data_IF_385710082257
#
_entry.id   IF_385710082257
#
_cell.length_a   1.000
_cell.length_b   1.000
_cell.length_c   1.000
_cell.angle_alpha   90.00
_cell.angle_beta   90.00
_cell.angle_gamma   90.00
#
_symmetry.space_group_name_H-M   'P 1'
#
loop_
_entity.id
_entity.type
_entity.pdbx_description
1 polymer ?
#
# COMPACT_ATOMS: atom_id res chain seq x y z
N UNK A 1 -20.50 7.58 -0.93
CA UNK A 1 -21.77 8.46 -1.44
C UNK A 1 -20.77 9.45 -1.59
N UNK A 2 -21.43 10.09 -2.95
CA UNK A 2 -20.64 11.70 -3.23
C UNK A 2 -21.82 12.60 -2.62
N UNK A 3 -21.70 13.54 -2.19
CA UNK A 3 -22.34 14.51 -1.09
C UNK A 3 -23.08 15.64 -2.01
N UNK A 4 -21.89 16.43 -1.96
CA UNK A 4 -21.64 17.29 -3.44
C UNK A 4 -20.17 17.56 -4.43
N UNK A 5 -20.38 18.40 -5.22
CA UNK A 5 -19.37 19.07 -5.80
C UNK A 5 -18.96 20.47 -4.91
N UNK A 6 -17.66 20.67 -4.77
CA UNK A 6 -17.36 21.78 -4.44
C UNK A 6 -16.35 23.13 -5.13
N UNK A 7 -16.90 23.65 -5.76
CA UNK A 7 -16.54 24.96 -6.36
C UNK A 7 -15.17 25.03 -6.13
N UNK A 8 -14.25 25.54 -7.46
CA UNK A 8 -12.25 25.59 -7.21
C UNK A 8 -12.48 27.23 -6.15
N UNK A 9 -13.58 27.79 -6.44
CA UNK A 9 -13.55 29.38 -6.16
C UNK A 9 -13.53 29.62 -4.65
N UNK A 10 -13.59 28.74 -3.63
CA UNK A 10 -13.82 28.37 -2.17
C UNK A 10 -12.51 27.98 -1.26
N UNK A 11 -11.55 27.60 -2.21
CA UNK A 11 -10.16 27.79 -2.38
C UNK A 11 -9.05 28.15 -2.50
N UNK A 12 -8.31 28.93 -1.50
CA UNK A 12 -7.26 29.70 -1.72
C UNK A 12 -5.96 29.23 -1.52
N UNK A 13 -4.77 29.01 -2.37
CA UNK A 13 -4.81 29.19 -3.89
C UNK A 13 -6.01 28.43 -4.12
N UNK A 14 -6.69 29.39 -5.29
CA UNK A 14 -7.67 28.35 -6.92
C UNK A 14 -7.12 26.95 -7.11
N UNK A 15 -7.66 25.93 -6.46
CA UNK A 15 -7.14 24.81 -7.27
C UNK A 15 -7.52 24.72 -9.07
N UNK A 16 -6.70 24.03 -9.62
CA UNK A 16 -6.68 23.26 -10.98
C UNK A 16 -8.32 22.25 -11.17
N UNK A 17 -8.46 21.45 -10.35
CA UNK A 17 -9.37 20.25 -9.85
C UNK A 17 -10.68 20.81 -9.78
N UNK A 18 -11.37 20.51 -9.84
CA UNK A 18 -13.98 19.99 -8.81
C UNK A 18 -13.10 19.06 -8.06
N UNK A 19 -13.45 19.78 -6.79
CA UNK A 19 -13.11 18.68 -5.39
C UNK A 19 -14.56 18.38 -4.85
N UNK A 20 -15.06 17.44 -4.29
CA UNK A 20 -16.35 16.95 -3.80
C UNK A 20 -16.07 16.21 -2.77
N UNK A 21 -17.49 16.72 -1.84
CA UNK A 21 -17.41 15.89 -0.37
C UNK A 21 -18.09 14.63 -0.34
N UNK A 22 -17.34 13.65 0.16
CA UNK A 22 -18.00 12.17 0.02
C UNK A 22 -18.17 11.42 1.20
N UNK A 23 -19.45 10.95 1.51
CA UNK A 23 -19.91 10.34 2.99
C UNK A 23 -19.40 9.04 2.77
N UNK A 24 -17.96 8.17 3.66
CA UNK A 24 -17.75 6.99 3.97
C UNK A 24 -18.37 6.41 4.82
N UNK A 25 -19.16 5.01 5.09
CA UNK A 25 -19.77 4.61 5.60
C UNK A 25 -19.12 3.05 5.81
N UNK A 26 -18.42 3.02 7.27
CA UNK A 26 -17.80 1.19 7.47
C UNK A 26 -18.99 0.09 7.71
N UNK A 27 -18.38 -0.70 6.68
CA UNK A 27 -19.51 -1.75 6.50
C UNK A 27 -18.78 -2.73 7.48
N UNK A 28 -19.54 -2.42 8.76
CA UNK A 28 -19.65 -4.06 9.83
C UNK A 28 -17.95 -4.62 9.68
N UNK A 29 -17.42 -5.16 8.83
CA UNK A 29 -16.18 -5.74 9.02
C UNK A 29 -15.13 -5.49 9.21
N UNK A 30 -14.49 -6.58 10.30
CA UNK A 30 -13.39 -6.73 10.77
C UNK A 30 -12.40 -6.28 9.62
N UNK A 31 -11.43 -4.98 11.16
CA UNK A 31 -10.50 -3.79 10.37
C UNK A 31 -8.98 -5.07 10.45
N UNK A 32 -8.62 -5.20 8.94
CA UNK A 32 -7.32 -5.94 8.59
C UNK A 32 -6.23 -5.59 9.94
N UNK A 33 -5.47 -6.63 10.28
CA UNK A 33 -4.23 -6.87 11.51
C UNK A 33 -3.15 -5.49 11.09
N UNK A 34 -2.91 -4.96 12.11
CA UNK A 34 -1.93 -3.66 11.80
C UNK A 34 -0.77 -3.95 10.81
N UNK A 35 -0.32 -5.07 10.53
CA UNK A 35 0.49 -5.53 9.89
C UNK A 35 0.11 -5.52 8.32
N UNK A 36 -0.90 -6.29 8.50
CA UNK A 36 -1.68 -6.15 6.96
C UNK A 36 -2.09 -4.95 6.19
N UNK A 37 -2.78 -3.75 7.56
CA UNK A 37 -2.30 -1.90 7.09
C UNK A 37 -0.96 -1.23 6.66
N UNK A 38 0.15 -1.85 7.48
CA UNK A 38 1.37 -1.54 7.24
C UNK A 38 1.54 -1.81 5.78
N UNK A 39 1.95 -3.36 5.43
CA UNK A 39 2.17 -3.73 4.44
C UNK A 39 1.15 -3.15 2.72
N UNK A 40 0.17 -2.56 3.09
CA UNK A 40 -1.03 -2.35 2.36
C UNK A 40 -0.29 -0.82 2.03
N UNK A 41 0.01 -0.07 2.88
CA UNK A 41 0.45 1.49 3.07
C UNK A 41 2.09 1.13 2.50
N UNK A 42 2.82 0.62 2.80
CA UNK A 42 4.15 0.01 2.18
C UNK A 42 4.15 0.03 0.41
N UNK A 43 3.27 -0.52 -0.30
CA UNK A 43 2.55 -0.91 -1.58
C UNK A 43 1.98 0.26 -2.28
N UNK A 44 1.99 1.21 -1.31
CA UNK A 44 1.85 2.93 -1.97
C UNK A 44 2.58 4.08 -1.40
N UNK A 45 3.50 3.64 -0.62
CA UNK A 45 4.93 4.74 -0.24
C UNK A 45 5.19 5.23 -1.41
N UNK A 46 5.26 4.42 -2.60
CA UNK A 46 6.27 4.88 -3.75
C UNK A 46 5.29 4.56 -4.77
N UNK A 47 4.14 5.43 -5.08
CA UNK A 47 3.17 5.53 -6.19
C UNK A 47 3.19 4.94 -7.35
N UNK A 48 4.77 5.70 -8.07
CA UNK A 48 5.26 5.52 -9.24
C UNK A 48 6.33 4.16 -9.66
N UNK A 49 6.45 3.24 -8.34
CA UNK A 49 6.96 1.97 -8.43
C UNK A 49 5.68 0.32 -8.50
N UNK A 50 6.73 -0.22 -9.03
CA UNK A 50 5.71 -1.74 -8.99
C UNK A 50 5.49 -2.21 -7.69
N UNK A 51 4.75 -3.00 -6.97
CA UNK A 51 4.19 -3.18 -5.68
C UNK A 51 5.92 -4.29 -5.27
N UNK A 52 6.86 -5.04 -5.97
CA UNK A 52 7.48 -5.67 -5.33
C UNK A 52 8.56 -4.75 -5.00
N UNK A 53 8.92 -3.58 -6.16
CA UNK A 53 9.71 -2.66 -5.50
C UNK A 53 9.52 -1.86 -4.57
N UNK A 54 8.38 -1.66 -4.31
CA UNK A 54 7.93 -0.58 -3.24
C UNK A 54 8.03 -1.46 -1.46
N UNK A 55 7.81 -2.73 -1.83
CA UNK A 55 8.07 -3.60 -0.52
C UNK A 55 9.57 -3.65 -0.04
N UNK A 56 10.33 -3.81 -1.29
CA UNK A 56 11.70 -4.10 -1.00
C UNK A 56 12.13 -2.97 -0.40
N UNK A 57 11.87 -1.65 -1.21
CA UNK A 57 12.67 -0.51 -0.63
C UNK A 57 11.57 -0.40 1.15
N UNK A 58 10.60 -0.32 1.19
CA UNK A 58 10.29 -0.76 2.69
C UNK A 58 10.66 -1.48 3.74
N UNK A 59 10.95 -2.85 3.28
CA UNK A 59 12.09 -3.37 4.04
C UNK A 59 13.45 -2.97 4.16
N UNK A 60 13.78 -2.72 3.14
CA UNK A 60 15.59 -1.53 3.35
C UNK A 60 15.31 -0.66 4.30
N UNK A 61 14.62 -0.08 4.31
CA UNK A 61 14.12 1.20 5.58
C UNK A 61 14.15 0.79 6.89
N UNK A 62 13.72 -0.61 7.19
CA UNK A 62 13.48 -1.14 8.39
C UNK A 62 14.54 -1.67 8.64
N UNK A 63 15.64 -2.55 7.47
CA UNK A 63 16.88 -3.28 7.87
C UNK A 63 17.54 -2.23 8.35
N UNK A 64 17.75 -1.19 8.05
CA UNK A 64 18.39 0.14 7.99
C UNK A 64 18.36 0.77 9.85
N UNK A 65 16.94 0.97 9.95
CA UNK A 65 16.31 1.63 10.90
C UNK A 65 16.43 0.70 12.67
N UNK A 66 16.62 -0.72 12.10
CA UNK A 66 17.30 -1.96 12.92
C UNK A 66 18.76 -2.28 13.08
N UNK A 67 19.26 -1.93 12.12
CA UNK A 67 21.01 -1.65 12.22
C UNK A 67 21.16 -0.34 13.19
N UNK A 68 21.07 0.28 13.06
CA UNK A 68 21.00 1.85 13.85
C UNK A 68 20.70 1.43 15.41
N UNK A 69 19.58 0.72 15.68
CA UNK A 69 19.35 0.59 17.08
C UNK A 69 19.92 -1.10 17.41
N UNK A 70 20.71 -1.44 17.11
CA UNK A 70 21.55 -2.35 17.43
C UNK A 70 20.48 -3.95 18.08
N UNK A 71 19.42 -3.92 17.09
CA UNK A 71 18.19 -4.57 17.35
C UNK A 71 18.52 -5.70 16.20
N UNK A 72 18.33 -7.15 16.44
CA UNK A 72 18.07 -8.20 15.69
C UNK A 72 16.91 -8.40 14.54
N UNK A 73 16.85 -7.43 13.42
CA UNK A 73 15.72 -7.09 12.58
C UNK A 73 15.07 -8.66 12.42
N UNK A 74 13.79 -8.98 13.42
CA UNK A 74 12.91 -10.22 13.21
C UNK A 74 12.27 -9.74 11.48
N UNK A 75 12.46 -10.21 10.59
CA UNK A 75 11.97 -9.76 9.22
C UNK A 75 12.56 -10.24 7.90
N UNK A 76 11.65 -10.45 7.23
CA UNK A 76 12.36 -10.99 5.80
C UNK A 76 13.31 -9.87 5.22
N UNK A 77 14.33 -10.22 5.09
CA UNK A 77 15.40 -9.71 4.15
C UNK A 77 14.55 -9.00 2.93
N UNK A 78 15.06 -7.94 2.50
CA UNK A 78 14.47 -6.97 0.95
C UNK A 78 14.45 -7.39 0.20
N UNK A 79 15.64 -8.18 -0.40
CA UNK A 79 15.87 -9.43 -1.96
C UNK A 79 14.48 -10.33 -1.57
N UNK A 80 14.09 -10.93 -0.26
CA UNK A 80 12.97 -11.87 0.15
C UNK A 80 11.56 -11.34 0.24
N UNK A 81 11.06 -10.67 0.53
CA UNK A 81 10.03 -9.47 0.18
C UNK A 81 9.83 -9.56 -0.58
N UNK A 82 11.00 -8.68 -1.81
CA UNK A 82 10.52 -9.03 -3.27
C UNK A 82 10.22 -10.07 -3.98
N UNK A 83 10.73 -11.20 -3.78
CA UNK A 83 10.57 -12.31 -4.72
C UNK A 83 9.16 -12.75 -4.50
N UNK A 84 8.96 -12.81 -2.96
CA UNK A 84 7.68 -13.23 -2.86
C UNK A 84 6.55 -12.59 -2.76
N UNK A 85 6.74 -11.22 -2.75
CA UNK A 85 5.49 -10.30 -4.02
C UNK A 85 5.79 -10.79 -5.20
N UNK A 86 6.51 -10.94 -6.22
CA UNK A 86 6.27 -11.45 -7.66
C UNK A 86 5.72 -12.84 -7.62
N UNK A 87 5.78 -13.71 -6.58
CA UNK A 87 5.28 -14.86 -6.52
C UNK A 87 4.23 -14.73 -6.10
N UNK A 88 3.66 -14.12 -5.22
CA UNK A 88 2.53 -14.19 -4.78
C UNK A 88 1.61 -13.21 -5.92
N UNK A 89 1.70 -12.31 -6.45
CA UNK A 89 1.41 -11.68 -7.79
C UNK A 89 1.02 -12.42 -8.72
N UNK A 90 2.06 -13.55 -9.34
CA UNK A 90 1.82 -14.50 -10.41
C UNK A 90 0.81 -15.53 -9.34
N UNK A 91 0.89 -16.03 -8.57
CA UNK A 91 -0.40 -16.77 -7.83
C UNK A 91 -1.50 -16.16 -8.48
N UNK A 92 -2.12 -14.87 -8.05
CA UNK A 92 -2.86 -14.35 -8.16
C UNK A 92 -2.91 -13.86 -9.67
N UNK A 93 -2.54 -13.89 -10.41
CA UNK A 93 -2.67 -14.12 -11.70
C UNK A 93 -2.46 -12.58 -12.43
N UNK A 94 -1.62 -11.95 -11.56
CA UNK A 94 -1.83 -10.07 -11.94
C UNK A 94 -0.11 -10.27 -12.64
N UNK A 95 0.16 -9.30 -13.56
CA UNK A 95 1.67 -8.88 -13.72
C UNK A 95 2.31 -8.59 -12.62
N UNK A 96 3.51 -9.03 -12.85
CA UNK A 96 4.67 -8.82 -11.52
C UNK A 96 5.47 -7.18 -11.51
N UNK A 97 5.04 -6.40 -12.63
CA UNK A 97 5.42 -5.27 -12.47
C UNK A 97 4.03 -4.17 -12.18
N UNK A 98 2.74 -4.79 -11.71
CA UNK A 98 1.39 -4.71 -11.43
C UNK A 98 1.93 -3.45 -10.05
N UNK A 99 1.11 -2.14 -10.41
CA UNK A 99 1.41 -1.03 -8.92
C UNK A 99 0.31 -0.82 -8.25
N UNK A 100 -0.03 -0.71 -6.72
CA UNK A 100 -0.88 -0.72 -5.82
C UNK A 100 -1.99 -0.25 -6.41
N UNK A 101 -2.12 0.65 -7.25
CA UNK A 101 -3.68 0.81 -7.55
C UNK A 101 -4.22 -0.11 -8.83
N UNK A 102 -3.41 -1.12 -9.12
CA UNK A 102 -3.83 -1.74 -10.24
C UNK A 102 -5.02 -3.21 -9.25
N UNK A 103 -4.43 -3.15 -7.57
CA UNK A 103 -5.31 -4.03 -7.18
C UNK A 103 -6.16 -3.73 -6.42
N UNK A 104 -7.34 -4.04 -6.92
CA UNK A 104 -8.52 -4.45 -5.71
C UNK A 104 -8.71 -4.47 -4.13
N UNK A 105 -9.46 -4.37 -3.29
CA UNK A 105 -8.89 -4.06 -1.98
C UNK A 105 -8.95 -5.88 -1.60
N UNK A 106 -9.40 -6.58 -2.35
CA UNK A 106 -9.07 -8.14 -1.99
C UNK A 106 -7.95 -8.64 -2.00
N UNK A 107 -7.86 -8.18 -3.48
CA UNK A 107 -6.26 -8.35 -4.02
C UNK A 107 -5.17 -8.35 -2.82
N UNK A 108 -5.50 -7.01 -2.60
CA UNK A 108 -4.35 -5.95 -1.02
C UNK A 108 -4.17 -7.20 -0.42
N UNK A 109 -5.37 -7.74 0.53
CA UNK A 109 -5.28 -8.75 1.80
C UNK A 109 -4.49 -9.67 1.28
N UNK A 110 -5.04 -10.20 -0.01
CA UNK A 110 -4.10 -12.17 -0.34
C UNK A 110 -2.69 -11.50 -0.38
N UNK A 111 -2.19 -10.87 -0.66
CA UNK A 111 -0.84 -9.90 -0.99
C UNK A 111 -0.12 -10.25 0.51
N UNK A 112 -0.89 -9.67 1.06
CA UNK A 112 -0.79 -9.72 2.54
C UNK A 112 -0.83 -10.42 3.53
N UNK A 113 -1.07 -11.47 3.27
CA UNK A 113 -1.48 -12.66 3.68
C UNK A 113 -0.70 -13.72 3.54
N UNK A 114 -0.10 -13.49 2.17
CA UNK A 114 1.00 -14.35 1.57
C UNK A 114 2.85 -14.20 2.14
N UNK A 115 2.47 -12.93 2.21
CA UNK A 115 4.01 -12.32 2.80
C UNK A 115 4.27 -12.60 4.12
N UNK A 116 2.70 -13.49 5.05
CA UNK A 116 2.84 -12.71 6.55
C UNK A 116 4.19 -14.27 6.53
#
# INVERSE_FOLDING_TARGET
>A
RMLRKVDPAVFVPRPRVTSALLALHRRGATPPSPRTRELIRDTFAHRRKTIPRSLELAAQRREKEAQAEVQPGAGLRSAEVRQRARDALREMKLPVDARAEMLRPGQHLRLAEALQ
#
